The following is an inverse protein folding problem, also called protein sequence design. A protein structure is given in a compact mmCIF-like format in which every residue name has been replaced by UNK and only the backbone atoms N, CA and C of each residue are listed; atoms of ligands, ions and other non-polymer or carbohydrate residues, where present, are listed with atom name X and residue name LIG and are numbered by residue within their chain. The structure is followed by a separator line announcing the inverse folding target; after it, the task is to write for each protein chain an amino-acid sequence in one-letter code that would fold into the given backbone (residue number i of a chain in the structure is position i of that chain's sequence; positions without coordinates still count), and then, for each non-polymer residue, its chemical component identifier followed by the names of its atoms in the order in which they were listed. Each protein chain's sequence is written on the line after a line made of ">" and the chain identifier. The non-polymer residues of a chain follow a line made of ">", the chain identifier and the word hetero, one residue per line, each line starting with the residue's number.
data_IF_385907101655
#
_entry.id   IF_385907101655
#
_cell.length_a   1.000
_cell.length_b   1.000
_cell.length_c   1.000
_cell.angle_alpha   90.00
_cell.angle_beta   90.00
_cell.angle_gamma   90.00
#
_symmetry.space_group_name_H-M   'P 1'
#
loop_
_entity.id
_entity.type
_entity.pdbx_description
1 polymer ?
#
# COMPACT_ATOMS: atom_id res chain seq x y z
N UNK A 1 -6.00 -15.44 14.33
CA UNK A 1 -5.48 -16.72 15.29
C UNK A 1 -4.82 -16.11 17.11
N UNK A 2 -4.93 -17.39 17.68
CA UNK A 2 -4.03 -17.41 18.93
C UNK A 2 -2.25 -17.49 18.03
N UNK A 3 -1.33 -16.23 19.06
CA UNK A 3 0.13 -16.67 18.29
C UNK A 3 0.86 -15.62 19.47
N UNK A 4 2.18 -15.45 19.60
CA UNK A 4 2.89 -14.56 20.26
C UNK A 4 4.22 -14.29 19.34
N UNK A 5 4.22 -13.28 19.91
CA UNK A 5 5.50 -12.16 18.76
C UNK A 5 6.77 -11.66 19.31
N UNK A 6 8.25 -11.87 18.87
CA UNK A 6 9.23 -11.88 19.35
C UNK A 6 10.09 -11.12 18.22
N UNK A 7 10.80 -9.55 18.37
CA UNK A 7 11.63 -9.31 17.82
C UNK A 7 13.40 -10.23 17.73
N UNK A 8 13.69 -10.67 16.25
CA UNK A 8 14.52 -11.18 16.42
C UNK A 8 15.84 -10.31 15.41
N UNK A 9 17.12 -10.02 16.49
CA UNK A 9 17.98 -9.25 15.72
C UNK A 9 19.19 -10.21 15.54
N UNK A 10 19.92 -10.18 14.42
CA UNK A 10 20.63 -11.12 13.86
C UNK A 10 22.22 -10.14 13.84
N UNK A 11 23.70 -11.29 14.36
CA UNK A 11 24.48 -10.57 14.17
C UNK A 11 25.07 -9.55 12.96
N UNK A 12 24.29 -10.14 11.67
CA UNK A 12 24.77 -9.64 10.68
C UNK A 12 24.39 -8.62 10.12
N UNK A 13 22.98 -7.98 11.53
CA UNK A 13 22.70 -6.68 10.95
C UNK A 13 21.05 -6.46 10.86
N UNK A 14 20.95 -7.88 10.55
CA UNK A 14 19.68 -7.56 9.69
C UNK A 14 18.31 -8.24 10.92
N UNK A 15 17.13 -7.73 11.06
CA UNK A 15 16.50 -7.67 11.95
C UNK A 15 14.51 -8.15 11.29
N UNK A 16 13.77 -9.02 12.51
CA UNK A 16 12.52 -9.36 11.41
C UNK A 16 12.05 -9.79 13.15
N UNK A 17 10.66 -9.77 12.82
CA UNK A 17 9.55 -10.61 13.66
C UNK A 17 9.62 -12.40 13.60
N UNK A 18 9.50 -12.93 14.51
CA UNK A 18 8.92 -14.30 14.70
C UNK A 18 7.70 -13.94 15.10
N UNK A 19 6.82 -14.57 14.44
CA UNK A 19 5.18 -14.69 14.75
C UNK A 19 4.68 -16.37 15.05
N UNK A 20 4.75 -16.99 16.73
CA UNK A 20 4.54 -18.26 16.61
C UNK A 20 2.82 -18.26 16.48
N UNK A 21 2.72 -18.68 15.90
CA UNK A 21 1.38 -19.59 15.77
C UNK A 21 1.30 -21.14 16.07
N UNK A 22 0.57 -21.33 17.25
CA UNK A 22 0.55 -22.65 17.51
C UNK A 22 -0.50 -23.91 17.33
N UNK A 23 0.33 -24.84 16.45
CA UNK A 23 0.08 -25.67 15.29
C UNK A 23 -0.51 -25.22 14.27
N UNK A 24 0.00 -24.53 13.51
CA UNK A 24 -0.45 -24.02 12.40
C UNK A 24 0.45 -24.90 11.50
N UNK A 25 -0.23 -25.73 10.35
CA UNK A 25 0.20 -25.97 9.54
C UNK A 25 0.67 -25.59 8.07
N UNK A 26 1.05 -24.68 8.24
CA UNK A 26 1.74 -23.47 7.14
C UNK A 26 2.72 -22.48 8.05
N UNK A 27 4.09 -22.30 6.96
CA UNK A 27 4.71 -21.18 6.91
C UNK A 27 4.33 -20.21 6.58
N UNK A 28 4.93 -18.75 6.61
CA UNK A 28 5.14 -17.85 5.91
C UNK A 28 6.14 -16.49 5.91
N UNK A 29 7.03 -16.38 5.27
CA UNK A 29 8.30 -15.76 4.97
C UNK A 29 8.18 -14.67 4.52
N UNK A 30 8.43 -13.17 4.94
CA UNK A 30 8.28 -11.95 4.04
C UNK A 30 9.97 -11.56 4.76
N UNK A 31 10.51 -10.98 3.47
CA UNK A 31 11.91 -10.43 3.35
C UNK A 31 11.73 -8.95 2.18
N UNK A 32 11.74 -7.97 3.46
CA UNK A 32 11.53 -6.44 2.82
C UNK A 32 12.88 -6.10 2.94
N UNK A 33 12.94 -5.19 1.76
CA UNK A 33 14.46 -4.31 1.57
C UNK A 33 13.90 -2.71 1.56
N UNK A 34 13.98 -1.57 1.75
CA UNK A 34 13.95 -0.36 1.36
C UNK A 34 14.81 -0.28 -0.21
N UNK A 35 14.39 -0.49 -1.36
CA UNK A 35 14.84 -0.43 -2.61
C UNK A 35 14.26 -0.59 -3.23
N UNK A 36 12.82 0.82 -3.22
CA UNK A 36 11.57 1.18 -4.27
C UNK A 36 12.33 2.46 -5.41
N UNK A 37 11.46 2.95 -5.90
CA UNK A 37 11.74 3.53 -6.94
C UNK A 37 12.27 5.15 -6.24
N UNK A 38 12.24 5.37 -5.01
CA UNK A 38 12.38 6.07 -4.77
C UNK A 38 14.31 6.53 -4.28
N UNK A 39 15.02 5.59 -5.03
CA UNK A 39 16.48 5.46 -4.61
C UNK A 39 16.81 5.21 -5.96
N UNK A 40 16.23 5.65 -7.39
CA UNK A 40 16.75 5.69 -8.68
C UNK A 40 16.70 6.80 -9.32
N UNK A 41 17.62 6.92 -10.68
CA UNK A 41 16.97 7.96 -11.17
C UNK A 41 15.67 8.13 -11.93
N UNK A 42 15.08 9.18 -11.31
CA UNK A 42 13.71 9.13 -11.97
C UNK A 42 13.27 8.75 -13.50
N UNK A 43 14.99 8.98 -14.52
CA UNK A 43 14.39 8.50 -15.66
C UNK A 43 14.35 7.35 -15.95
N UNK A 44 15.04 6.49 -14.63
CA UNK A 44 15.47 5.37 -14.85
C UNK A 44 14.02 4.15 -14.07
N UNK A 45 13.21 4.93 -13.41
CA UNK A 45 11.78 4.29 -12.38
C UNK A 45 11.84 3.20 -12.80
N UNK A 46 11.61 2.13 -13.37
CA UNK A 46 11.35 0.92 -13.77
C UNK A 46 12.82 -0.37 -12.95
N UNK A 47 13.68 0.56 -12.60
CA UNK A 47 14.70 -0.67 -11.93
C UNK A 47 14.39 -1.34 -11.10
N UNK A 48 13.88 -1.02 -10.27
CA UNK A 48 13.47 -1.45 -8.93
C UNK A 48 12.52 -2.73 -9.25
N UNK A 49 11.37 -2.64 -10.18
CA UNK A 49 10.41 -3.59 -10.48
C UNK A 49 10.90 -4.20 -11.79
N UNK A 50 12.16 -4.07 -12.81
CA UNK A 50 12.87 -5.26 -13.22
C UNK A 50 13.17 -6.38 -12.34
N UNK A 51 14.41 -5.42 -11.74
CA UNK A 51 14.59 -6.32 -10.62
C UNK A 51 14.47 -7.51 -9.48
N UNK A 52 12.37 -6.87 -8.90
CA UNK A 52 11.88 -7.55 -8.05
C UNK A 52 11.63 -8.66 -9.18
N UNK A 53 10.83 -9.31 -10.73
CA UNK A 53 10.93 -10.12 -11.27
C UNK A 53 12.46 -11.17 -11.65
N UNK A 54 13.53 -10.35 -11.81
CA UNK A 54 14.47 -11.05 -12.27
C UNK A 54 15.24 -11.84 -10.60
N UNK A 55 14.64 -11.11 -9.46
CA UNK A 55 15.66 -11.69 -8.31
C UNK A 55 14.74 -12.67 -8.12
N UNK A 56 13.18 -13.20 -8.02
CA UNK A 56 12.58 -14.44 -7.96
C UNK A 56 12.65 -16.01 -9.69
N UNK A 57 14.43 -15.60 -9.95
CA UNK A 57 14.50 -16.38 -11.03
C UNK A 57 15.79 -17.02 -10.84
N UNK A 58 16.78 -17.29 -11.78
CA UNK A 58 17.66 -17.92 -11.78
C UNK A 58 19.07 -17.61 -10.94
N UNK A 59 19.05 -18.51 -10.33
CA UNK A 59 20.43 -18.25 -8.92
C UNK A 59 21.60 -19.17 -8.90
N UNK A 60 22.38 -18.70 -8.16
CA UNK A 60 23.72 -19.60 -8.13
C UNK A 60 23.71 -21.19 -8.25
N UNK A 61 22.71 -21.35 -6.95
CA UNK A 61 22.04 -23.35 -6.72
C UNK A 61 21.25 -23.66 -7.97
N UNK A 62 19.93 -22.77 -8.72
CA UNK A 62 19.33 -23.41 -9.55
C UNK A 62 19.28 -21.89 -10.76
N UNK A 63 20.51 -22.34 -12.06
CA UNK A 63 20.71 -21.42 -12.64
C UNK A 63 19.34 -21.09 -14.01
N UNK A 64 18.43 -21.82 -13.82
CA UNK A 64 17.23 -21.28 -14.72
C UNK A 64 15.65 -21.34 -13.93
N UNK A 65 15.66 -19.95 -14.59
CA UNK A 65 14.33 -19.22 -13.64
C UNK A 65 13.25 -20.44 -13.80
N UNK A 66 13.35 -21.36 -14.69
CA UNK A 66 11.79 -22.41 -14.60
C UNK A 66 12.30 -23.13 -13.87
N UNK A 67 13.69 -23.63 -13.65
CA UNK A 67 13.93 -24.90 -13.10
C UNK A 67 13.63 -24.48 -11.30
N UNK A 68 14.07 -23.13 -11.12
CA UNK A 68 13.49 -22.41 -9.89
C UNK A 68 11.94 -22.34 -9.24
N UNK A 69 11.37 -21.72 -10.06
CA UNK A 69 9.83 -22.02 -9.96
C UNK A 69 9.09 -23.53 -9.66
N UNK A 70 9.52 -24.39 -10.60
CA UNK A 70 9.20 -25.57 -10.60
C UNK A 70 9.61 -26.69 -8.83
N UNK A 71 10.77 -26.35 -9.06
CA UNK A 71 11.17 -26.72 -7.33
C UNK A 71 10.44 -25.74 -6.07
N UNK A 72 10.41 -24.98 -6.80
CA UNK A 72 9.95 -23.92 -5.53
C UNK A 72 8.56 -24.12 -5.53
N UNK A 73 7.64 -24.34 -6.57
CA UNK A 73 6.20 -24.45 -6.42
C UNK A 73 5.84 -26.39 -6.38
N UNK A 74 7.10 -27.17 -5.91
CA UNK A 74 6.70 -28.41 -6.23
C UNK A 74 5.88 -29.33 -5.41
N UNK A 75 5.27 -28.68 -4.11
CA UNK A 75 4.59 -29.20 -3.00
C UNK A 75 3.32 -28.15 -2.58
N UNK A 76 3.53 -27.15 -3.41
CA UNK A 76 1.95 -26.73 -3.63
C UNK A 76 2.32 -24.90 -2.95
N UNK A 77 3.75 -25.16 -2.74
CA UNK A 77 4.19 -23.52 -1.56
C UNK A 77 3.80 -22.25 -3.19
N UNK A 78 3.35 -21.23 -2.39
CA UNK A 78 3.09 -20.15 -3.46
C UNK A 78 4.29 -18.77 -3.10
N UNK A 79 4.92 -18.14 -3.83
CA UNK A 79 5.38 -17.22 -3.66
C UNK A 79 5.02 -15.76 -4.83
N UNK A 80 5.59 -15.00 -4.04
CA UNK A 80 5.50 -13.31 -4.76
C UNK A 80 6.46 -12.64 -4.44
N UNK A 81 6.29 -11.38 -5.15
CA UNK A 81 7.06 -9.93 -5.00
C UNK A 81 6.55 -8.88 -4.86
N UNK A 82 6.77 -7.96 -4.72
CA UNK A 82 5.96 -6.72 -5.21
C UNK A 82 6.59 -5.38 -4.74
N UNK A 83 6.78 -4.36 -5.60
CA UNK A 83 7.93 -3.24 -5.80
C UNK A 83 6.63 -2.00 -5.08
N UNK A 84 7.07 -1.30 -4.07
CA UNK A 84 6.44 0.27 -4.35
C UNK A 84 7.52 1.03 -4.44
N UNK A 85 7.04 2.45 -4.35
CA UNK A 85 8.43 3.80 -4.03
C UNK A 85 8.81 3.58 -3.45
N UNK A 86 8.79 2.60 -2.11
CA UNK A 86 9.35 2.54 -1.30
C UNK A 86 10.76 1.42 -0.56
N UNK A 87 10.07 0.26 -1.17
CA UNK A 87 10.90 -0.72 -0.90
C UNK A 87 9.96 -2.23 -1.85
N UNK A 88 11.20 -2.67 -1.75
CA UNK A 88 10.68 -4.82 -2.39
C UNK A 88 10.30 -5.48 -1.16
N UNK A 89 8.79 -6.02 -1.37
CA UNK A 89 9.15 -7.29 -0.46
C UNK A 89 9.03 -8.44 -1.32
N UNK A 90 9.77 -9.46 -0.48
CA UNK A 90 9.55 -11.17 -1.37
C UNK A 90 9.08 -11.76 -0.55
N UNK A 91 8.15 -12.60 -0.34
CA UNK A 91 7.29 -13.46 0.16
C UNK A 91 6.84 -15.02 -0.20
N UNK A 92 6.85 -16.19 0.54
CA UNK A 92 6.86 -17.57 0.40
C UNK A 92 5.84 -17.54 1.67
N UNK A 93 4.50 -18.48 1.11
CA UNK A 93 3.52 -19.29 2.30
C UNK A 93 4.30 -21.07 1.41
N UNK A 94 4.20 -21.52 2.32
CA UNK A 94 4.73 -22.91 1.87
C UNK A 94 3.84 -24.15 3.67
N UNK A 95 3.94 -25.25 3.21
CA UNK A 95 3.11 -26.23 4.27
C UNK A 95 4.31 -26.66 4.75
N UNK A 96 4.27 -26.56 6.27
CA UNK A 96 4.37 -26.74 7.90
C UNK A 96 5.67 -27.68 7.18
N UNK A 97 5.90 -29.03 6.53
CA UNK A 97 6.75 -29.68 6.36
C UNK A 97 7.70 -29.33 5.87
N UNK A 98 7.41 -28.35 4.52
CA UNK A 98 8.84 -27.97 3.90
C UNK A 98 9.64 -26.79 4.22
N UNK A 99 9.29 -26.23 5.19
CA UNK A 99 9.47 -24.66 5.27
C UNK A 99 11.03 -24.68 5.05
N UNK A 100 12.12 -25.28 5.51
CA UNK A 100 13.11 -25.26 5.40
C UNK A 100 13.65 -24.91 3.77
N UNK A 101 13.03 -25.87 3.56
CA UNK A 101 13.34 -26.18 1.74
C UNK A 101 13.14 -25.09 1.02
N UNK A 102 11.51 -24.23 1.50
CA UNK A 102 10.99 -22.78 0.78
C UNK A 102 12.41 -21.59 1.79
N UNK A 103 12.21 -22.07 2.53
CA UNK A 103 13.20 -20.70 3.03
C UNK A 103 14.72 -20.57 2.44
N UNK A 104 14.82 -21.84 2.43
CA UNK A 104 16.36 -21.82 1.53
C UNK A 104 16.51 -21.28 0.01
N UNK A 105 14.85 -21.77 -0.53
CA UNK A 105 15.29 -21.55 -1.98
C UNK A 105 14.97 -19.81 -1.86
N UNK A 106 13.97 -19.04 -1.17
CA UNK A 106 13.89 -17.78 -1.31
C UNK A 106 15.36 -17.21 -0.75
N UNK A 107 15.98 -17.55 -0.19
CA UNK A 107 16.93 -17.05 0.29
C UNK A 107 18.36 -16.96 -0.64
N UNK A 108 18.06 -18.52 -1.22
CA UNK A 108 18.97 -18.75 -2.81
C UNK A 108 18.82 -17.22 -3.68
N UNK A 109 17.38 -17.06 -3.96
CA UNK A 109 16.76 -16.15 -5.31
C UNK A 109 17.59 -15.13 -4.78
N UNK A 110 16.71 -14.45 -3.47
CA UNK A 110 17.12 -13.26 -2.79
C UNK A 110 18.87 -12.66 -2.40
N UNK A 111 19.85 -13.64 -2.14
CA UNK A 111 21.17 -13.73 -2.12
C UNK A 111 22.30 -13.72 -2.89
N UNK A 112 21.74 -14.68 -4.03
CA UNK A 112 22.98 -15.22 -5.29
C UNK A 112 22.07 -14.91 -6.58
N UNK A 113 21.40 -14.48 -6.55
CA UNK A 113 21.10 -13.75 -8.17
C UNK A 113 21.76 -13.92 -9.16
N UNK A 114 21.68 -14.23 -10.20
CA UNK A 114 22.32 -14.72 -11.32
C UNK A 114 22.16 -13.49 -12.46
N UNK A 115 21.42 -12.83 -12.57
CA UNK A 115 21.13 -11.89 -13.69
C UNK A 115 21.37 -11.93 -15.19
N UNK A 116 20.91 -13.06 -15.24
CA UNK A 116 21.22 -13.28 -16.83
C UNK A 116 20.98 -12.74 -17.88
N UNK A 117 21.46 -12.26 -18.88
CA UNK A 117 20.46 -11.50 -20.14
C UNK A 117 19.57 -12.13 -20.77
N UNK A 118 19.57 -12.91 -20.89
CA UNK A 118 18.24 -13.70 -21.49
C UNK A 118 17.17 -13.66 -20.54
N UNK A 119 17.43 -14.06 -19.20
CA UNK A 119 16.08 -13.90 -18.33
C UNK A 119 15.77 -12.32 -18.02
N UNK A 120 16.70 -11.29 -18.14
CA UNK A 120 16.30 -9.64 -17.77
C UNK A 120 15.39 -9.71 -19.06
N UNK A 121 15.72 -9.61 -20.18
CA UNK A 121 15.19 -9.35 -21.99
C UNK A 121 13.59 -10.01 -21.40
N UNK A 122 13.50 -10.90 -21.03
CA UNK A 122 12.34 -11.78 -20.81
C UNK A 122 11.94 -11.56 -19.80
N UNK A 123 12.14 -10.90 -18.79
CA UNK A 123 11.57 -10.14 -17.26
C UNK A 123 11.26 -8.59 -17.80
N UNK A 124 12.45 -8.23 -18.48
CA UNK A 124 11.98 -7.06 -19.02
C UNK A 124 10.24 -6.78 -20.35
N UNK A 125 10.81 -7.90 -20.98
CA UNK A 125 9.14 -8.18 -21.84
C UNK A 125 7.63 -8.18 -21.01
N UNK A 126 7.60 -8.95 -19.76
CA UNK A 126 6.72 -9.26 -18.76
C UNK A 126 6.69 -7.95 -18.07
N UNK A 127 7.45 -7.00 -17.43
CA UNK A 127 7.25 -5.94 -17.09
C UNK A 127 6.44 -5.17 -17.95
N UNK A 128 6.94 -5.05 -19.51
CA UNK A 128 6.45 -3.79 -20.39
C UNK A 128 4.68 -4.40 -20.80
N UNK A 129 4.11 -5.56 -20.89
CA UNK A 129 3.07 -6.29 -20.70
C UNK A 129 2.16 -5.67 -19.50
N UNK A 130 2.90 -6.15 -18.66
CA UNK A 130 1.91 -5.52 -17.29
C UNK A 130 1.39 -4.45 -16.59
N UNK A 131 2.55 -3.48 -17.35
CA UNK A 131 2.47 -2.18 -17.46
C UNK A 131 1.55 -1.55 -18.06
N UNK A 132 1.56 -2.33 -19.78
CA UNK A 132 0.63 -2.13 -20.59
C UNK A 132 -0.64 -2.16 -19.87
N UNK A 133 -0.97 -3.14 -19.71
CA UNK A 133 -2.02 -3.63 -19.12
C UNK A 133 -2.66 -2.77 -17.65
N UNK A 134 -1.84 -2.37 -17.18
CA UNK A 134 -2.37 -1.46 -16.29
C UNK A 134 -2.44 -0.32 -16.55
N UNK A 135 -2.19 -0.01 -17.06
CA UNK A 135 -2.33 1.64 -18.20
C UNK A 135 -3.69 1.81 -18.92
N UNK A 136 -4.44 0.86 -19.07
CA UNK A 136 -5.90 1.24 -19.52
C UNK A 136 -6.84 1.24 -18.40
N UNK A 137 -6.33 1.04 -17.14
CA UNK A 137 -7.03 1.29 -16.02
C UNK A 137 -6.76 3.12 -15.41
N UNK A 138 -8.10 3.96 -15.92
CA UNK A 138 -8.64 5.37 -15.89
C UNK A 138 -8.31 5.57 -14.52
N UNK A 139 -8.78 4.94 -13.55
CA UNK A 139 -8.85 5.48 -12.06
C UNK A 139 -7.60 5.42 -11.72
N UNK A 140 -6.56 4.20 -12.08
CA UNK A 140 -5.35 4.55 -11.51
C UNK A 140 -4.53 5.20 -11.75
N UNK A 141 -4.58 5.60 -13.73
CA UNK A 141 -4.26 6.31 -14.51
C UNK A 141 -4.22 7.74 -13.85
N UNK A 142 -5.22 8.09 -12.84
CA UNK A 142 -6.17 9.11 -12.90
C UNK A 142 -5.21 9.07 -11.33
N UNK A 143 -5.49 8.25 -9.94
CA UNK A 143 -4.62 8.77 -8.90
C UNK A 143 -3.20 9.07 -8.89
N UNK A 144 -2.52 8.24 -10.01
CA UNK A 144 -1.08 8.31 -10.21
C UNK A 144 -0.76 9.75 -10.73
N UNK A 145 -1.48 10.24 -11.69
CA UNK A 145 -1.16 12.11 -12.17
C UNK A 145 -1.27 12.61 -10.96
N UNK A 146 -2.69 12.76 -10.26
CA UNK A 146 -3.05 13.65 -9.16
C UNK A 146 -1.77 13.44 -7.76
N UNK A 147 -1.35 12.06 -7.54
CA UNK A 147 -0.47 12.13 -6.40
C UNK A 147 0.97 12.68 -7.07
N UNK A 148 1.49 12.75 -8.15
CA UNK A 148 2.81 13.53 -8.68
C UNK A 148 2.12 14.72 -9.18
N UNK A 149 1.22 15.42 -9.31
CA UNK A 149 1.01 16.69 -9.55
C UNK A 149 0.70 17.63 -8.02
N UNK A 150 0.65 16.79 -7.02
CA UNK A 150 1.21 17.33 -5.33
C UNK A 150 2.19 17.38 -5.01
N UNK A 151 3.11 16.51 -6.10
CA UNK A 151 4.55 16.38 -4.94
C UNK A 151 4.74 14.79 -4.26
N UNK A 152 3.51 14.55 -4.09
CA UNK A 152 4.58 12.29 -3.96
C UNK A 152 5.11 12.14 -4.87
N UNK A 153 5.87 10.73 -4.80
CA UNK A 153 6.78 9.73 -5.80
C UNK A 153 6.17 9.48 -6.06
N UNK A 154 5.41 9.26 -7.47
CA UNK A 154 4.73 8.78 -8.60
C UNK A 154 4.67 8.77 -9.92
N UNK A 155 4.66 8.28 -10.91
CA UNK A 155 4.19 7.99 -12.32
C UNK A 155 3.15 7.78 -12.79
N UNK A 156 2.70 7.45 -13.99
CA UNK A 156 1.69 6.87 -14.59
C UNK A 156 2.57 5.65 -15.12
N UNK A 157 1.60 4.39 -15.39
CA UNK A 157 1.95 3.62 -16.51
C UNK A 157 2.54 3.85 -17.39
N UNK A 158 1.61 5.00 -18.42
CA UNK A 158 2.33 5.55 -19.26
C UNK A 158 3.44 6.24 -19.66
N UNK A 159 3.89 7.01 -18.27
CA UNK A 159 5.16 7.51 -18.25
C UNK A 159 6.59 6.42 -18.02
N UNK A 160 5.86 5.81 -17.14
CA UNK A 160 6.64 4.20 -17.30
C UNK A 160 6.93 3.56 -18.10
N UNK A 161 6.05 3.05 -19.12
CA UNK A 161 6.47 2.63 -20.05
C UNK A 161 7.34 3.46 -21.13
N UNK A 162 7.37 5.05 -20.89
CA UNK A 162 8.07 5.42 -21.90
C UNK A 162 9.22 5.35 -21.38
N UNK A 163 9.61 5.39 -19.91
CA UNK A 163 11.06 5.43 -19.11
C UNK A 163 11.65 4.21 -19.58
N UNK A 164 11.18 3.13 -19.83
CA UNK A 164 11.55 2.02 -19.72
C UNK A 164 12.97 1.78 -20.28
N UNK A 165 12.99 2.23 -21.62
CA UNK A 165 14.09 2.40 -22.74
C UNK A 165 15.45 2.98 -22.25
N UNK A 166 15.42 3.20 -21.30
CA UNK A 166 16.59 3.50 -20.43
C UNK A 166 17.24 3.09 -19.29
N UNK A 167 16.04 1.72 -19.20
CA UNK A 167 17.34 0.57 -17.85
C UNK A 167 17.81 -0.20 -18.49
N UNK A 168 18.53 -0.53 -18.24
CA UNK A 168 19.74 -1.81 -18.65
C UNK A 168 19.78 -2.97 -17.81
N UNK A 169 20.59 -3.86 -17.45
CA UNK A 169 20.81 -4.97 -16.67
C UNK A 169 22.03 -4.29 -16.07
N UNK A 170 22.83 -3.33 -16.56
CA UNK A 170 23.84 -2.79 -15.29
C UNK A 170 23.41 -2.24 -14.21
N UNK A 171 21.79 -1.63 -14.75
CA UNK A 171 21.63 -0.21 -13.64
C UNK A 171 20.24 -1.34 -12.56
N UNK A 172 19.84 -2.43 -12.95
CA UNK A 172 19.31 -3.60 -12.05
C UNK A 172 20.52 -4.45 -10.93
N UNK A 173 21.63 -4.17 -11.67
CA UNK A 173 22.57 -5.39 -10.54
C UNK A 173 23.14 -4.18 -9.90
N UNK A 174 23.52 -2.76 -10.08
CA UNK A 174 24.22 -1.72 -9.44
C UNK A 174 23.01 -0.95 -8.14
N UNK A 175 21.93 -1.41 -8.86
CA UNK A 175 20.54 -1.33 -7.74
C UNK A 175 20.98 -2.13 -6.47
N UNK A 176 20.81 -3.66 -7.38
CA UNK A 176 20.90 -4.71 -6.42
C UNK A 176 22.17 -4.96 -5.45
N UNK A 177 22.90 -4.39 -5.68
CA UNK A 177 23.99 -4.30 -5.24
C UNK A 177 24.26 -2.74 -4.05
N UNK A 178 23.33 -2.00 -4.07
CA UNK A 178 23.52 -0.56 -3.21
C UNK A 178 22.26 -1.13 -2.10
N UNK A 179 21.16 -1.37 -2.42
CA UNK A 179 20.01 -1.82 -1.71
C UNK A 179 19.79 -3.25 -1.02
N UNK A 180 20.19 -4.43 -1.57
CA UNK A 180 20.26 -5.88 -1.15
C UNK A 180 21.54 -5.77 0.08
N UNK A 181 21.56 -5.00 1.27
CA UNK A 181 22.37 -5.47 2.75
C UNK A 181 21.63 -6.03 3.89
N UNK A 182 22.18 -6.66 4.91
CA UNK A 182 21.94 -7.21 5.65
C UNK A 182 20.86 -6.03 6.83
N UNK A 183 21.56 -4.98 6.60
CA UNK A 183 21.30 -3.95 7.86
C UNK A 183 20.35 -3.56 6.77
N UNK A 184 19.76 -3.41 5.89
CA UNK A 184 18.60 -2.68 4.86
C UNK A 184 17.42 -3.72 5.14
N UNK A 185 17.78 -4.90 5.28
CA UNK A 185 16.74 -6.04 5.30
C UNK A 185 15.98 -6.45 6.69
N UNK A 186 14.67 -6.17 6.30
CA UNK A 186 13.47 -6.41 7.33
C UNK A 186 12.75 -7.99 7.09
N UNK A 187 12.36 -9.11 8.02
CA UNK A 187 11.62 -9.87 7.78
C UNK A 187 10.72 -10.49 8.81
N UNK A 188 9.78 -10.85 8.52
CA UNK A 188 8.59 -11.72 9.41
C UNK A 188 8.53 -13.14 8.69
N UNK A 189 8.47 -13.86 10.02
CA UNK A 189 8.29 -15.28 9.41
C UNK A 189 7.53 -15.57 10.54
N UNK A 190 6.46 -16.18 10.01
CA UNK A 190 5.18 -16.78 10.94
C UNK A 190 4.73 -18.54 10.68
N UNK A 191 4.34 -18.83 11.44
CA UNK A 191 3.93 -20.37 11.95
C UNK A 191 4.03 -21.41 12.82
N UNK A 192 4.05 -22.57 13.08
CA UNK A 192 4.42 -22.94 13.85
C UNK A 192 5.92 -23.07 14.40
N UNK A 193 6.42 -21.96 15.04
CA UNK A 193 7.81 -21.63 15.67
C UNK A 193 8.32 -22.11 17.01
N UNK A 194 8.76 -23.29 16.96
CA UNK A 194 9.19 -24.31 18.20
C UNK A 194 10.21 -23.27 18.72
N UNK A 195 10.75 -23.22 20.18
CA UNK A 195 12.23 -23.07 20.61
C UNK A 195 13.41 -23.41 19.35
N UNK A 196 13.40 -24.81 19.11
CA UNK A 196 14.37 -25.62 18.27
C UNK A 196 14.21 -24.69 16.57
N UNK A 197 12.82 -24.92 16.33
CA UNK A 197 12.62 -23.98 14.91
C UNK A 197 13.13 -22.69 14.89
N UNK A 198 13.20 -21.63 15.82
CA UNK A 198 13.99 -20.52 15.82
C UNK A 198 15.13 -20.50 15.97
N UNK A 199 16.03 -21.32 16.56
CA UNK A 199 17.66 -21.80 16.52
C UNK A 199 17.72 -22.26 15.36
N UNK A 200 17.39 -22.71 14.59
CA UNK A 200 17.32 -23.26 12.96
C UNK A 200 17.18 -21.76 11.86
N UNK A 201 15.88 -20.97 12.45
CA UNK A 201 15.46 -19.98 11.40
C UNK A 201 16.98 -19.19 11.69
N UNK A 202 17.18 -18.76 12.84
CA UNK A 202 18.47 -17.61 13.58
C UNK A 202 19.78 -17.96 12.87
N UNK A 203 19.85 -19.30 12.62
CA UNK A 203 21.26 -20.06 12.11
C UNK A 203 21.24 -19.82 10.71
N UNK A 204 20.01 -20.27 9.93
CA UNK A 204 19.93 -19.60 8.84
C UNK A 204 20.04 -18.37 8.09
N UNK A 205 19.20 -17.62 8.96
CA UNK A 205 19.69 -15.86 8.70
C UNK A 205 20.76 -15.57 8.77
N UNK A 206 21.17 -15.90 9.62
CA UNK A 206 22.73 -15.11 10.10
C UNK A 206 23.71 -15.56 8.94
N UNK A 207 23.32 -16.96 8.11
CA UNK A 207 24.49 -17.55 7.27
C UNK A 207 24.53 -16.51 5.86
N UNK A 208 23.27 -16.26 6.05
CA UNK A 208 23.23 -15.16 4.47
C UNK A 208 24.50 -14.48 4.20
N UNK A 209 24.80 -14.90 2.91
CA UNK A 209 26.04 -13.90 2.41
C UNK A 209 26.00 -11.95 1.52
N UNK A 210 25.11 -11.71 2.43
CA UNK A 210 24.85 -9.94 1.52
C UNK A 210 25.72 -9.20 2.30
N UNK A 211 26.35 -8.38 1.96
CA UNK A 211 27.09 -7.10 2.53
C UNK A 211 26.04 -6.53 3.60
N UNK A 212 26.92 -6.25 4.85
CA UNK A 212 26.09 -5.39 5.90
C UNK A 212 25.24 -4.03 5.24
N UNK A 213 25.56 -3.32 4.08
CA UNK A 213 25.33 -2.27 3.65
C UNK A 213 24.73 -1.26 4.82
N UNK A 214 23.58 -0.56 4.51
CA UNK A 214 22.94 0.93 5.15
C UNK A 214 21.58 0.60 5.07
N UNK A 215 20.86 0.70 5.82
CA UNK A 215 19.24 0.99 6.15
C UNK A 215 19.33 2.47 5.06
N UNK A 216 18.51 2.29 4.39
CA UNK A 216 18.20 3.67 3.84
C UNK A 216 16.60 4.63 4.31
N UNK A 217 17.00 6.04 4.35
CA UNK A 217 16.06 6.60 5.18
C UNK A 217 15.02 6.79 3.89
N UNK A 218 13.31 6.90 4.61
CA UNK A 218 12.88 7.27 3.89
C UNK A 218 12.44 8.71 2.98
N UNK A 219 12.27 9.03 2.02
CA UNK A 219 11.80 10.37 1.61
C UNK A 219 11.16 11.28 2.62
N UNK A 220 11.50 12.09 2.37
CA UNK A 220 10.88 13.49 2.95
C UNK A 220 9.58 14.19 2.08
N UNK A 221 8.42 13.57 1.78
CA UNK A 221 7.46 13.99 0.78
C UNK A 221 6.63 14.92 1.79
N UNK A 222 6.29 15.88 1.14
CA UNK A 222 5.57 16.93 1.53
C UNK A 222 4.28 17.39 -0.09
N UNK A 223 3.47 17.17 0.26
CA UNK A 223 2.16 17.68 -0.12
C UNK A 223 1.99 18.94 -0.36
N UNK A 224 1.83 19.53 -1.44
CA UNK A 224 1.25 20.47 -1.77
C UNK A 224 -0.07 20.89 -2.69
N UNK A 225 -0.95 22.28 -2.18
CA UNK A 225 -2.15 22.48 -2.60
C UNK A 225 -2.15 22.68 -4.12
N UNK A 226 -2.55 21.94 -4.39
CA UNK A 226 -3.42 22.67 -6.36
C UNK A 226 -3.68 23.52 -6.20
N UNK A 227 -3.74 24.49 -7.13
CA UNK A 227 -4.62 26.04 -7.77
C UNK A 227 -5.61 25.65 -8.18
N UNK A 228 -5.43 24.56 -9.22
CA UNK A 228 -6.68 24.04 -10.27
C UNK A 228 -7.11 22.49 -9.89
N UNK A 229 -8.03 21.69 -10.56
CA UNK A 229 -8.35 20.27 -10.26
C UNK A 229 -7.30 19.89 -11.69
N UNK A 230 -6.85 18.43 -11.44
CA UNK A 230 -6.14 18.15 -12.65
C UNK A 230 -7.28 17.63 -13.59
N UNK A 231 -7.34 18.11 -14.67
CA UNK A 231 -8.24 17.85 -15.65
C UNK A 231 -7.57 17.09 -16.78
N UNK A 232 -7.48 15.44 -16.88
CA UNK A 232 -7.46 14.64 -18.17
C UNK A 232 -8.09 14.18 -19.03
N UNK A 233 -8.34 14.87 -20.65
CA UNK A 233 -9.03 14.64 -21.29
C UNK A 233 -8.76 13.13 -22.48
N UNK A 234 -9.78 12.56 -22.07
CA UNK A 234 -9.80 11.23 -22.53
C UNK A 234 -11.29 10.92 -23.57
N UNK A 235 -11.16 10.92 -24.67
CA UNK A 235 -12.09 11.01 -25.85
C UNK A 235 -13.11 9.92 -25.84
N UNK A 236 -12.17 8.35 -25.26
CA UNK A 236 -12.59 7.62 -24.83
C UNK A 236 -13.70 7.37 -23.75
N UNK A 237 -13.37 7.97 -22.94
CA UNK A 237 -14.14 8.02 -21.37
C UNK A 237 -15.03 8.59 -21.55
N UNK A 238 -16.81 8.03 -21.39
CA UNK A 238 -17.89 8.92 -21.56
C UNK A 238 -18.12 9.28 -20.42
N UNK A 239 -18.22 8.47 -19.36
CA UNK A 239 -17.73 8.86 -17.83
C UNK A 239 -17.15 9.50 -16.99
N UNK A 240 -17.30 10.53 -15.85
CA UNK A 240 -16.20 10.99 -15.11
C UNK A 240 -15.84 10.32 -14.22
N UNK A 241 -14.11 9.82 -14.06
CA UNK A 241 -13.34 9.33 -13.16
C UNK A 241 -12.85 10.59 -12.39
N UNK A 242 -13.41 10.66 -10.98
CA UNK A 242 -13.19 11.59 -10.09
C UNK A 242 -12.05 10.88 -9.13
N UNK A 243 -11.43 11.69 -8.40
CA UNK A 243 -10.44 11.18 -7.17
C UNK A 243 -9.75 12.69 -6.81
N UNK A 244 -10.51 12.89 -5.32
CA UNK A 244 -10.23 13.22 -4.45
C UNK A 244 -9.21 12.91 -3.11
N UNK A 245 -8.29 13.81 -2.97
CA UNK A 245 -7.61 13.69 -1.62
C UNK A 245 -7.32 14.23 -0.92
N UNK A 246 -7.33 14.32 0.45
CA UNK A 246 -6.87 15.18 1.87
C UNK A 246 -5.82 15.12 2.27
N UNK A 247 -5.00 15.94 3.15
CA UNK A 247 -3.82 15.87 3.79
C UNK A 247 -3.84 16.24 5.16
N UNK A 248 -3.57 15.36 6.21
CA UNK A 248 -2.55 16.08 7.12
C UNK A 248 -1.69 16.49 7.01
N UNK A 249 -0.95 17.75 7.20
CA UNK A 249 0.99 17.85 7.22
C UNK A 249 1.52 17.59 7.86
N UNK A 250 0.91 16.69 8.49
CA UNK A 250 1.77 15.81 9.70
C UNK A 250 1.60 14.17 9.39
N UNK A 251 2.36 13.11 10.07
CA UNK A 251 1.50 12.00 10.35
C UNK A 251 0.84 11.59 11.28
N UNK A 252 -0.56 11.64 11.23
CA UNK A 252 -1.46 10.70 12.27
C UNK A 252 -0.82 10.19 13.63
N UNK A 253 -0.96 10.40 14.38
CA UNK A 253 -1.02 9.16 15.70
C UNK A 253 -2.06 7.78 15.74
N UNK A 254 -1.44 6.76 16.03
CA UNK A 254 -1.91 5.37 16.16
C UNK A 254 -3.68 5.58 15.92
N UNK A 255 -3.79 6.53 17.15
CA UNK A 255 -5.77 6.60 17.21
C UNK A 255 -6.37 7.49 16.95
N UNK A 256 -5.74 8.40 16.10
CA UNK A 256 -5.88 9.53 14.65
C UNK A 256 -6.12 8.79 13.74
N UNK A 257 -5.04 7.42 13.50
CA UNK A 257 -5.45 7.26 12.33
C UNK A 257 -6.52 6.43 12.02
N UNK A 258 -7.00 5.54 13.56
CA UNK A 258 -7.60 4.78 13.52
C UNK A 258 -9.48 5.18 13.71
N UNK A 259 -9.08 6.65 14.21
CA UNK A 259 -10.15 7.78 14.31
C UNK A 259 -10.63 7.62 12.53
N UNK A 260 -9.59 7.95 11.77
CA UNK A 260 -9.91 8.71 10.15
C UNK A 260 -10.07 6.96 10.08
N UNK A 261 -9.85 5.75 9.80
CA UNK A 261 -10.86 5.03 9.06
C UNK A 261 -12.24 4.43 9.98
N UNK A 262 -12.44 5.01 10.56
CA UNK A 262 -13.92 5.37 10.86
C UNK A 262 -14.55 5.91 10.40
N UNK A 263 -14.33 7.22 10.34
CA UNK A 263 -14.74 8.32 9.52
C UNK A 263 -14.73 7.69 8.11
N UNK A 264 -13.98 7.04 6.90
CA UNK A 264 -13.70 6.47 5.59
C UNK A 264 -15.19 5.10 5.88
N UNK A 265 -15.25 4.25 7.39
CA UNK A 265 -16.14 3.68 7.30
C UNK A 265 -17.51 4.15 7.15
N UNK A 266 -17.80 5.68 8.13
CA UNK A 266 -18.93 5.75 8.21
C UNK A 266 -19.45 6.60 6.45
N UNK A 267 -17.74 7.36 6.00
CA UNK A 267 -18.93 7.79 4.60
C UNK A 267 -18.62 7.44 3.35
N UNK A 268 -17.62 6.12 3.54
CA UNK A 268 -17.82 5.31 1.87
C UNK A 268 -17.80 4.28 1.80
N UNK A 269 -16.67 3.87 2.56
CA UNK A 269 -16.42 2.19 2.80
C UNK A 269 -17.23 1.32 2.00
N UNK A 270 -18.54 1.22 3.14
CA UNK A 270 -19.72 0.43 2.81
C UNK A 270 -21.18 0.63 2.23
N UNK A 271 -21.58 -0.30 2.06
CA UNK A 271 -23.44 -0.05 1.35
C UNK A 271 -24.06 1.04 2.24
N UNK A 272 -23.70 0.75 3.03
CA UNK A 272 -24.75 1.67 4.77
C UNK A 272 -24.32 2.83 4.73
N UNK A 273 -22.83 3.65 4.44
CA UNK A 273 -21.76 4.49 4.64
C UNK A 273 -23.18 5.78 4.31
N UNK A 274 -22.50 6.71 4.90
CA UNK A 274 -23.63 7.82 4.26
C UNK A 274 -23.35 8.34 2.65
N UNK A 275 -22.12 8.42 2.19
CA UNK A 275 -22.22 9.25 0.91
C UNK A 275 -22.36 8.12 0.15
N UNK A 276 -21.39 6.73 0.08
CA UNK A 276 -21.48 5.81 -1.33
C UNK A 276 -23.34 4.75 -1.14
N UNK A 277 -23.69 4.67 0.34
CA UNK A 277 -25.14 3.83 0.28
C UNK A 277 -26.40 5.02 0.08
N UNK A 278 -26.13 6.26 0.01
CA UNK A 278 -27.21 7.30 -0.50
C UNK A 278 -27.08 7.51 -2.04
N UNK A 279 -25.89 7.40 -2.86
CA UNK A 279 -25.27 7.25 -3.86
C UNK A 279 -25.42 6.18 -4.85
N UNK A 280 -25.54 5.13 -4.03
CA UNK A 280 -26.14 3.95 -4.45
C UNK A 280 -27.47 3.87 -4.51
N UNK A 281 -27.65 4.19 -3.59
CA UNK A 281 -29.47 4.22 -3.65
C UNK A 281 -30.66 5.03 -4.65
N UNK A 282 -29.58 5.49 -4.66
CA UNK A 282 -30.06 6.79 -5.85
C UNK A 282 -29.61 6.95 -7.54
N UNK A 283 -29.10 5.53 -7.07
CA UNK A 283 -28.49 4.92 -8.84
C UNK A 283 -27.49 6.27 -9.56
N UNK A 284 -26.54 6.30 -8.78
CA UNK A 284 -25.57 7.73 -9.19
C UNK A 284 -24.26 7.27 -9.20
N UNK A 285 -23.77 6.06 -8.55
CA UNK A 285 -23.06 5.17 -8.90
C UNK A 285 -22.58 3.78 -8.88
N UNK A 286 -22.15 2.97 -9.22
CA UNK A 286 -22.22 1.57 -8.94
C UNK A 286 -21.03 1.10 -7.59
N UNK A 287 -19.77 1.95 -7.64
CA UNK A 287 -19.07 1.74 -6.49
C UNK A 287 -18.64 2.90 -6.39
N UNK A 288 -17.62 2.85 -5.47
CA UNK A 288 -16.68 4.04 -5.36
C UNK A 288 -15.64 3.45 -4.00
N UNK A 289 -14.25 3.77 -4.66
CA UNK A 289 -13.13 3.40 -3.58
C UNK A 289 -12.73 4.15 -2.76
N UNK A 290 -12.44 4.29 -1.68
CA UNK A 290 -11.36 5.14 -0.53
C UNK A 290 -10.55 4.43 0.86
N UNK A 291 -10.00 5.41 0.95
CA UNK A 291 -8.50 4.93 2.10
C UNK A 291 -8.42 5.93 2.47
N UNK A 292 -7.52 5.27 3.73
CA UNK A 292 -6.14 6.25 4.69
C UNK A 292 -5.01 5.64 4.03
N UNK A 293 -3.85 6.73 3.86
CA UNK A 293 -2.47 6.38 3.74
C UNK A 293 -1.79 7.26 4.19
N UNK A 294 -0.98 6.34 4.81
CA UNK A 294 0.00 7.11 5.61
C UNK A 294 1.84 7.30 4.71
N UNK A 295 2.00 8.35 5.27
CA UNK A 295 3.70 8.72 4.67
C UNK A 295 4.52 8.89 6.09
N UNK A 296 5.55 9.43 5.68
CA UNK A 296 6.55 9.70 6.61
C UNK A 296 6.42 10.93 7.05
N UNK A 297 5.82 11.67 6.48
CA UNK A 297 5.53 13.02 6.62
C UNK A 297 4.03 13.57 6.42
N UNK A 298 2.96 12.44 6.58
CA UNK A 298 1.68 13.29 5.79
C UNK A 298 0.83 12.31 6.44
N UNK A 299 -0.16 12.22 6.55
CA UNK A 299 -1.47 11.49 6.58
C UNK A 299 -2.46 11.17 5.36
N UNK A 300 -2.95 10.82 4.78
CA UNK A 300 -4.38 11.42 3.53
C UNK A 300 -5.34 10.51 3.97
N UNK A 301 -6.23 11.02 3.52
CA UNK A 301 -7.88 10.54 3.11
C UNK A 301 -8.15 10.88 1.69
N UNK A 302 -8.44 9.27 1.27
CA UNK A 302 -8.49 9.97 -0.49
C UNK A 302 -10.16 8.89 -1.01
N UNK A 303 -10.94 9.21 -1.77
CA UNK A 303 -11.74 8.81 -2.04
C UNK A 303 -12.19 9.19 -3.74
N UNK A 304 -12.93 8.23 -4.39
CA UNK A 304 -13.47 8.76 -6.05
C UNK A 304 -14.18 7.67 -6.17
N UNK A 305 -14.85 7.70 -7.87
CA UNK A 305 -15.44 7.02 -8.05
C UNK A 305 -15.82 7.25 -9.79
N UNK A 306 -16.56 6.34 -10.31
CA UNK A 306 -17.05 6.96 -11.68
C UNK A 306 -18.03 7.13 -11.84
N UNK A 307 -18.56 8.02 -12.21
CA UNK A 307 -19.75 8.77 -12.33
C UNK A 307 -20.18 9.22 -13.92
N UNK A 308 -21.66 9.15 -14.52
CA UNK A 308 -22.14 9.95 -15.68
C UNK A 308 -21.73 11.37 -15.50
N UNK A 309 -21.46 12.21 -16.59
CA UNK A 309 -21.80 13.76 -16.56
C UNK A 309 -23.37 14.07 -15.93
N UNK A 310 -24.41 13.14 -16.30
CA UNK A 310 -25.69 13.53 -15.40
C UNK A 310 -25.41 13.74 -14.44
N UNK A 311 -25.15 13.02 -13.30
CA UNK A 311 -25.06 12.23 -12.57
C UNK A 311 -24.44 13.59 -11.42
N UNK A 312 -23.32 13.50 -12.02
CA UNK A 312 -21.92 14.11 -11.03
C UNK A 312 -22.21 15.39 -10.17
N UNK A 313 -23.41 16.61 -10.88
CA UNK A 313 -23.94 17.58 -9.53
C UNK A 313 -24.68 16.71 -8.42
N UNK A 314 -25.27 15.90 -8.66
CA UNK A 314 -26.20 15.74 -7.30
C UNK A 314 -25.08 14.97 -6.90
N UNK A 315 -24.42 13.91 -6.98
CA UNK A 315 -23.29 13.14 -6.05
C UNK A 315 -22.48 13.89 -5.24
N UNK A 316 -22.03 15.22 -6.22
CA UNK A 316 -20.91 16.10 -5.23
C UNK A 316 -21.67 16.74 -4.37
N UNK A 317 -22.93 17.20 -3.97
CA UNK A 317 -24.16 17.46 -3.59
C UNK A 317 -24.05 16.72 -2.42
N UNK A 318 -24.39 15.31 -2.75
CA UNK A 318 -24.23 14.55 -1.34
C UNK A 318 -22.57 14.24 -0.44
N UNK A 319 -21.75 14.19 -1.21
CA UNK A 319 -20.45 14.46 -0.81
C UNK A 319 -20.34 15.97 0.37
N UNK A 320 -20.19 16.66 -0.39
CA UNK A 320 -20.68 18.25 0.21
C UNK A 320 -21.41 18.12 1.91
N UNK A 321 -22.67 17.76 1.36
CA UNK A 321 -23.68 17.81 2.37
C UNK A 321 -23.39 16.47 3.69
N UNK A 322 -22.85 15.34 2.91
CA UNK A 322 -22.54 14.90 4.46
C UNK A 322 -21.11 14.94 4.73
N UNK A 323 -20.19 15.47 4.11
CA UNK A 323 -19.26 16.03 5.09
C UNK A 323 -19.35 17.38 5.86
N UNK A 324 -20.29 18.25 5.38
CA UNK A 324 -20.71 19.71 6.16
C UNK A 324 -21.63 19.04 7.34
N UNK A 325 -21.91 17.75 7.67
CA UNK A 325 -22.58 17.29 8.63
C UNK A 325 -21.91 16.96 9.84
N UNK A 326 -20.78 16.40 9.17
CA UNK A 326 -19.73 15.34 9.85
C UNK A 326 -18.71 16.96 10.87
N UNK A 327 -18.37 18.11 9.71
CA UNK A 327 -18.07 19.12 10.09
C UNK A 327 -18.64 19.92 11.17
N UNK A 328 -19.78 19.79 11.76
CA UNK A 328 -21.09 20.23 12.94
C UNK A 328 -21.66 19.57 13.12
N UNK A 329 -20.56 17.79 13.54
CA UNK A 329 -21.05 17.49 14.54
C UNK A 329 -21.87 16.51 14.48
N UNK A 330 -22.74 16.34 13.66
CA UNK A 330 -23.95 15.51 12.77
C UNK A 330 -23.50 13.89 12.90
N UNK A 331 -22.90 13.54 13.83
CA UNK A 331 -22.35 12.15 13.86
C UNK A 331 -23.18 11.45 15.03
N UNK A 332 -24.29 9.94 14.98
CA UNK A 332 -25.00 9.33 15.88
C UNK A 332 -23.97 8.15 16.59
N UNK A 333 -24.49 7.79 17.43
CA UNK A 333 -24.02 7.03 18.48
C UNK A 333 -23.92 5.96 17.96
N UNK A 334 -25.28 5.20 17.34
CA UNK A 334 -25.17 4.21 16.37
C UNK A 334 -24.22 4.02 14.71
N UNK A 335 -23.77 5.29 14.53
CA UNK A 335 -22.95 5.06 12.99
C UNK A 335 -21.66 4.73 13.74
N UNK A 336 -21.06 5.28 14.92
CA UNK A 336 -19.80 4.76 15.68
C UNK A 336 -19.60 3.21 16.07
N UNK A 337 -20.91 3.03 16.82
CA UNK A 337 -20.69 1.30 16.93
C UNK A 337 -20.86 0.97 15.80
N UNK A 338 -21.32 0.92 14.83
CA UNK A 338 -21.47 0.19 13.47
C UNK A 338 -20.03 0.17 12.73
N UNK A 339 -19.41 1.57 12.35
CA UNK A 339 -18.27 1.54 12.06
C UNK A 339 -16.83 0.58 12.91
N UNK A 340 -16.95 0.68 13.98
CA UNK A 340 -16.59 -0.05 15.45
C UNK A 340 -16.47 -1.54 14.82
N UNK A 341 -18.21 -2.11 14.83
CA UNK A 341 -18.43 -3.53 15.16
C UNK A 341 -18.00 -3.79 13.45
N UNK A 342 -17.62 -3.16 12.42
CA UNK A 342 -17.50 -3.30 11.19
C UNK A 342 -16.08 -3.73 10.82
N UNK A 343 -14.94 -2.67 11.15
CA UNK A 343 -13.40 -2.49 11.44
C UNK A 343 -12.84 -3.69 12.69
N UNK A 344 -13.64 -4.40 13.60
CA UNK A 344 -13.57 -5.20 14.12
C UNK A 344 -13.73 -6.79 13.47
N UNK A 345 -14.74 -6.66 12.60
CA UNK A 345 -15.00 -8.23 12.18
C UNK A 345 -14.02 -8.31 11.11
N UNK A 346 -13.35 -6.99 10.23
CA UNK A 346 -12.69 -7.02 9.04
C UNK A 346 -11.12 -7.14 9.74
N UNK A 347 -10.83 -6.73 11.40
CA UNK A 347 -9.50 -7.17 11.81
C UNK A 347 -9.85 -8.64 12.39
N UNK A 348 -10.80 -9.13 12.67
CA UNK A 348 -11.10 -10.69 12.65
C UNK A 348 -10.62 -11.71 11.88
N UNK A 349 -11.49 -11.26 10.64
CA UNK A 349 -11.41 -11.74 8.98
C UNK A 349 -10.00 -12.14 8.92
N UNK A 350 -9.31 -11.04 8.41
CA UNK A 350 -7.98 -10.88 8.47
C UNK A 350 -7.12 -11.70 8.84
N UNK A 351 -7.24 -11.65 10.31
CA UNK A 351 -6.26 -12.66 11.00
C UNK A 351 -7.00 -14.22 11.22
N UNK A 352 -7.50 -14.83 10.16
CA UNK A 352 -7.77 -16.18 10.06
C UNK A 352 -6.60 -16.98 9.91
N UNK A 353 -5.95 -16.66 9.00
CA UNK A 353 -4.59 -17.09 8.44
C UNK A 353 -3.20 -16.90 9.15
N UNK A 354 -2.18 -17.81 8.68
CA UNK A 354 -1.02 -17.18 9.58
C UNK A 354 -0.38 -16.14 9.00
N UNK A 355 -0.50 -16.25 6.84
CA UNK A 355 0.01 -15.21 6.77
C UNK A 355 -0.42 -13.79 6.57
N UNK A 356 -2.17 -13.76 6.79
CA UNK A 356 -2.84 -12.75 7.58
C UNK A 356 -2.40 -11.97 8.82
N UNK A 357 -1.95 -12.70 9.89
CA UNK A 357 -1.33 -12.39 11.09
C UNK A 357 -0.22 -11.89 10.90
N UNK A 358 0.29 -12.45 9.84
CA UNK A 358 1.86 -12.27 9.57
C UNK A 358 1.68 -10.42 9.35
N UNK A 359 1.09 -10.61 8.61
CA UNK A 359 0.31 -8.83 7.30
C UNK A 359 0.08 -7.86 8.51
N UNK A 360 -0.61 -7.90 9.49
CA UNK A 360 -0.95 -7.37 10.25
C UNK A 360 0.53 -6.83 10.90
N UNK A 361 1.36 -7.68 11.21
CA UNK A 361 2.52 -6.69 12.00
C UNK A 361 3.45 -5.92 10.76
N UNK A 362 3.49 -6.75 9.56
CA UNK A 362 4.84 -6.45 8.60
C UNK A 362 4.76 -5.31 8.20
N UNK A 363 3.52 -4.59 7.56
CA UNK A 363 3.67 -3.18 7.01
C UNK A 363 4.62 -2.33 7.67
N UNK A 364 3.75 -1.96 9.15
CA UNK A 364 3.94 -1.50 10.67
C UNK A 364 5.81 -1.81 10.56
N UNK A 365 5.75 -2.83 10.82
CA UNK A 365 7.10 -2.83 11.47
C UNK A 365 8.32 -2.37 10.35
N UNK A 366 7.75 -3.27 8.78
CA UNK A 366 8.94 -2.52 7.63
C UNK A 366 8.96 -0.62 7.34
N UNK A 367 8.14 -0.51 8.06
CA UNK A 367 7.71 0.91 7.73
C UNK A 367 9.14 1.81 8.81
N UNK A 368 8.45 1.51 10.40
CA UNK A 368 8.42 2.43 11.32
C UNK A 368 9.44 1.53 12.23
N UNK A 369 9.83 0.56 12.14
CA UNK A 369 9.91 -0.73 12.81
C UNK A 369 9.22 -0.92 14.21
N UNK A 370 8.06 -0.61 14.38
CA UNK A 370 7.16 -0.70 15.24
C UNK A 370 6.60 -2.07 15.40
N UNK A 371 6.61 -2.65 16.85
CA UNK A 371 5.56 -3.74 16.65
C UNK A 371 4.37 -3.25 17.63
N UNK A 372 3.11 -3.58 17.07
CA UNK A 372 2.36 -2.99 17.54
C UNK A 372 0.99 -4.68 18.05
N UNK A 373 0.77 -4.36 19.39
CA UNK A 373 0.23 -5.43 20.31
C UNK A 373 -1.21 -5.50 19.56
N UNK A 374 -0.97 -6.72 18.85
CA UNK A 374 -2.26 -7.01 18.19
C UNK A 374 -3.66 -7.32 19.38
N UNK A 375 -3.42 -7.58 20.37
CA UNK A 375 -4.34 -8.16 21.61
C UNK A 375 -5.14 -6.70 22.18
N UNK A 376 -4.39 -5.73 22.03
CA UNK A 376 -4.86 -4.12 22.24
C UNK A 376 -5.19 -3.60 21.06
N UNK A 377 -5.75 -3.89 19.47
CA UNK A 377 -6.58 -3.40 18.95
C UNK A 377 -7.64 -3.29 19.25
N UNK A 378 -8.58 -4.43 19.34
CA UNK A 378 -10.15 -4.26 19.67
C UNK A 378 -10.06 -3.19 20.72
N UNK A 379 -9.74 -3.12 21.71
CA UNK A 379 -9.81 -2.23 23.00
C UNK A 379 -9.80 -0.98 22.16
N UNK A 380 -8.70 -0.33 21.54
CA UNK A 380 -8.40 0.92 20.79
C UNK A 380 -9.18 1.45 20.27
N UNK A 381 -9.80 0.31 19.17
CA UNK A 381 -10.62 0.43 18.25
C UNK A 381 -12.50 1.18 18.98
N UNK A 382 -12.52 0.15 20.23
CA UNK A 382 -13.65 0.77 21.03
C UNK A 382 -13.72 1.87 21.61
N UNK A 383 -12.31 2.36 22.14
CA UNK A 383 -11.83 3.29 23.03
C UNK A 383 -12.31 4.62 21.55
N UNK A 384 -12.22 4.65 20.63
CA UNK A 384 -12.30 6.02 19.49
C UNK A 384 -13.63 6.72 20.28
N UNK A 385 -13.66 7.65 20.25
CA UNK A 385 -14.39 8.52 20.60
C UNK A 385 -15.36 9.15 19.18
N UNK A 386 -16.56 9.98 19.48
CA UNK A 386 -17.11 10.87 18.49
C UNK A 386 -16.13 11.85 18.34
N UNK A 387 -15.75 12.55 19.23
CA UNK A 387 -15.06 13.73 19.32
C UNK A 387 -13.60 13.54 18.50
N UNK A 388 -13.09 12.28 18.91
CA UNK A 388 -11.64 12.17 17.61
C UNK A 388 -11.66 11.74 16.13
N UNK A 389 -13.41 10.73 16.16
CA UNK A 389 -13.81 11.29 14.76
C UNK A 389 -13.85 12.27 14.23
N UNK A 390 -14.43 13.31 14.59
CA UNK A 390 -14.78 14.07 14.36
C UNK A 390 -13.45 15.70 14.00
N UNK A 391 -12.35 15.82 15.10
CA UNK A 391 -11.30 16.54 14.91
C UNK A 391 -10.31 15.94 13.96
N UNK A 392 -10.32 14.59 13.94
CA UNK A 392 -9.45 14.04 12.62
C UNK A 392 -10.21 14.74 11.30
N UNK A 393 -11.11 14.28 11.06
CA UNK A 393 -12.28 14.53 9.77
C UNK A 393 -11.96 15.76 9.89
N UNK A 394 -11.77 17.02 10.51
CA UNK A 394 -11.66 18.29 10.07
C UNK A 394 -10.47 18.71 10.43
N UNK A 395 -9.46 18.16 11.03
CA UNK A 395 -8.18 18.39 10.45
C UNK A 395 -7.79 18.00 8.96
N UNK A 396 -8.27 17.07 8.44
CA UNK A 396 -8.16 16.27 7.05
C UNK A 396 -8.52 17.68 6.22
N UNK A 397 -9.78 18.41 6.15
CA UNK A 397 -10.00 19.50 5.49
C UNK A 397 -9.70 20.78 5.68
N UNK A 398 -9.27 21.32 7.12
CA UNK A 398 -8.87 22.45 7.66
C UNK A 398 -7.67 23.50 7.04
N UNK A 399 -6.52 23.39 7.47
CA UNK A 399 -5.53 24.20 6.33
C UNK A 399 -4.68 23.20 5.55
N UNK A 400 -5.39 22.12 5.18
CA UNK A 400 -4.60 21.15 4.74
C UNK A 400 -4.50 21.08 3.32
N UNK A 401 -3.59 20.79 2.53
CA UNK A 401 -3.19 20.50 1.40
C UNK A 401 -4.12 19.24 0.60
N UNK A 402 -5.08 19.78 -0.23
CA UNK A 402 -6.07 18.87 -0.93
C UNK A 402 -5.65 19.04 -2.26
N UNK A 403 -6.51 17.73 -3.08
CA UNK A 403 -6.92 18.02 -4.44
C UNK A 403 -7.51 17.16 -5.02
N UNK A 404 -8.34 17.30 -6.20
CA UNK A 404 -9.44 16.66 -7.28
C UNK A 404 -8.73 16.40 -8.57
N UNK A 405 -8.67 15.45 -9.02
CA UNK A 405 -8.57 15.39 -10.16
C UNK A 405 -9.76 14.87 -10.95
N UNK A 406 -9.80 14.82 -12.25
CA UNK A 406 -10.77 14.21 -12.90
C UNK A 406 -10.09 13.33 -14.65
N UNK A 407 -11.04 12.76 -14.78
CA UNK A 407 -10.41 12.10 -16.58
C UNK A 407 -11.74 11.76 -17.29
N UNK A 408 -12.01 12.45 -18.02
CA UNK A 408 -13.01 12.09 -18.79
C UNK A 408 -13.20 12.66 -20.43
N UNK A 409 -13.95 12.75 -21.27
CA UNK A 409 -14.16 13.12 -22.58
C UNK A 409 -15.17 14.51 -22.11
N UNK A 410 -16.09 14.50 -21.21
CA UNK A 410 -17.01 15.61 -21.19
C UNK A 410 -15.58 16.97 -20.32
N UNK A 411 -16.30 18.52 -21.41
CA UNK A 411 -15.42 19.76 -21.07
C UNK A 411 -15.46 20.22 -19.43
N UNK A 412 -13.67 20.64 -19.31
CA UNK A 412 -12.85 21.11 -18.17
C UNK A 412 -13.93 21.44 -17.51
N UNK A 413 -14.47 22.83 -18.03
CA UNK A 413 -15.70 23.45 -17.93
C UNK A 413 -16.99 22.43 -15.95
N UNK A 414 -16.80 21.28 -16.75
CA UNK A 414 -17.88 20.57 -15.61
C UNK A 414 -16.57 20.26 -14.49
N UNK A 415 -15.69 19.93 -14.83
CA UNK A 415 -14.79 19.67 -13.72
C UNK A 415 -14.52 21.00 -12.54
N UNK A 416 -14.33 22.38 -13.14
CA UNK A 416 -13.99 23.53 -12.28
C UNK A 416 -15.42 23.61 -12.11
N UNK A 417 -16.85 23.37 -12.00
CA UNK A 417 -18.03 23.29 -11.47
C UNK A 417 -17.90 22.59 -10.22
N UNK A 418 -17.73 21.15 -10.80
CA UNK A 418 -17.80 19.98 -9.31
C UNK A 418 -16.46 20.47 -8.46
N UNK A 419 -15.47 20.78 -8.47
CA UNK A 419 -14.05 21.45 -8.10
C UNK A 419 -14.97 23.15 -7.21
N UNK A 420 -15.57 23.41 -7.74
CA UNK A 420 -16.86 24.61 -6.82
C UNK A 420 -17.08 24.27 -5.80
N UNK A 421 -18.21 23.08 -6.42
CA UNK A 421 -19.29 22.53 -4.99
C UNK A 421 -18.23 21.97 -4.06
N UNK A 422 -16.83 21.24 -4.29
CA UNK A 422 -16.26 21.14 -2.94
C UNK A 422 -15.72 21.93 -2.35
N UNK A 423 -15.27 23.40 -2.85
CA UNK A 423 -14.48 23.99 -2.45
C UNK A 423 -15.53 24.65 -1.12
N UNK A 424 -16.81 24.84 -1.34
CA UNK A 424 -17.63 25.23 0.16
C UNK A 424 -17.30 24.20 1.27
N UNK A 425 -16.88 22.82 1.15
CA UNK A 425 -16.30 22.56 2.67
C UNK A 425 -15.08 23.21 3.23
N UNK A 426 -14.12 23.52 2.40
CA UNK A 426 -12.87 24.43 3.01
C UNK A 426 -12.73 25.50 3.32
N UNK A 427 -14.39 26.33 2.99
CA UNK A 427 -14.32 27.49 3.27
C UNK A 427 -15.63 27.34 4.89
N UNK A 428 -15.79 26.37 4.93
CA UNK A 428 -17.00 25.87 6.54
C UNK A 428 -15.97 26.67 7.51
N UNK A 429 -17.16 27.31 8.52
CA UNK A 429 -16.93 27.81 9.69
C UNK A 429 -16.00 27.04 10.76
N UNK A 430 -17.19 25.50 10.41
CA UNK A 430 -16.00 25.14 12.07
C UNK A 430 -14.40 23.96 11.71
N UNK A 431 -14.12 24.32 10.29
CA UNK A 431 -12.47 24.50 10.27
C UNK A 431 -11.82 25.76 10.13
N UNK A 432 -12.29 26.53 10.70
CA UNK A 432 -12.03 27.81 11.14
C UNK A 432 -11.37 28.14 13.07
N UNK A 433 -11.93 27.17 13.49
CA UNK A 433 -11.77 27.25 14.73
C UNK A 433 -10.19 27.18 15.64
#
# INVERSE_FOLDING_TARGET
>A
MKHTVSELVLENGAKGLLVHVPAANVMTFEFNFRAGEYLVDPKKWEVPHIMEHVLLGANERIPRARDFQAELEKNGAYSNASTSVYDINYEAECADFEWERVLDLMLAAITKPLFLRDEYRAEYGNVWEELTARSNNHFRHLSLALREAYGFLAKTDQERLKLMKNVRLADVVEHYKNTHGTNNMRFVVAGNITPKREETIRAILESIQLPRGRRFALPNERPHRLEQPLYIHNQTVKNIYFYVDTFAKRRLEIEESDALHLANTILTETLHSRILGKARERGLVYDMSSGVHEAKLASSWWFGAQVSPKNAPELFKIIVDELTDIFEGRLTGEEIEAAQAYSLGRFQRGAQTVGGTANGYSERYFFDEVIEDYYQIPKRIHSITKTGILDVAREMFAENVWGMGALTRADEKIVTELTGELNQLWQHKALRG
#
